data_IF_642382067117
#
_entry.id   IF_642382067117
#
_cell.length_a   1.000
_cell.length_b   1.000
_cell.length_c   1.000
_cell.angle_alpha   90.00
_cell.angle_beta   90.00
_cell.angle_gamma   90.00
#
_symmetry.space_group_name_H-M   'P 1'
#
loop_
_entity.id
_entity.type
_entity.pdbx_description
1 polymer ?
#
# COMPACT_ATOMS: atom_id res chain seq x y z
N UNK A 1 -9.26 -5.06 17.95
CA UNK A 1 -8.58 -4.72 16.61
C UNK A 1 -7.93 -3.78 16.90
N UNK A 2 -6.65 -3.81 16.84
CA UNK A 2 -5.51 -2.98 17.17
C UNK A 2 -5.10 -2.16 16.06
N UNK A 3 -5.10 -0.99 15.93
CA UNK A 3 -4.41 0.02 15.14
C UNK A 3 -3.04 0.20 15.29
N UNK A 4 -2.48 -0.44 14.21
CA UNK A 4 -0.83 0.01 14.32
C UNK A 4 -0.58 1.59 14.00
N UNK A 5 0.66 1.94 14.52
CA UNK A 5 1.16 3.44 14.58
C UNK A 5 1.94 3.85 13.79
N UNK A 6 2.55 4.72 13.69
CA UNK A 6 3.60 4.91 12.83
C UNK A 6 5.02 4.34 13.08
N UNK A 7 5.27 4.44 14.35
CA UNK A 7 6.30 3.52 15.17
C UNK A 7 6.21 2.07 14.57
N UNK A 8 5.27 1.67 14.62
CA UNK A 8 5.13 0.02 13.96
C UNK A 8 5.71 0.20 12.66
N UNK A 9 5.02 0.80 12.02
CA UNK A 9 5.18 0.76 10.11
C UNK A 9 6.76 1.21 9.87
N UNK A 10 7.48 2.13 10.47
CA UNK A 10 8.84 2.55 10.58
C UNK A 10 9.74 1.27 10.66
N UNK A 11 9.26 0.30 12.11
CA UNK A 11 10.20 -0.60 12.56
C UNK A 11 9.80 -2.07 11.99
N UNK A 12 8.81 -1.97 11.33
CA UNK A 12 8.39 -3.41 11.07
C UNK A 12 7.72 -4.22 12.45
N UNK A 13 6.88 -5.15 11.39
CA UNK A 13 6.02 -6.12 12.44
C UNK A 13 5.58 -7.19 11.55
N UNK A 14 5.17 -7.73 12.68
CA UNK A 14 4.57 -9.63 12.16
C UNK A 14 5.64 -10.48 11.84
N UNK A 15 5.48 -11.65 10.93
CA UNK A 15 6.94 -13.01 11.42
C UNK A 15 6.77 -13.18 9.65
N UNK A 16 7.93 -13.33 9.38
CA UNK A 16 8.97 -13.25 8.28
C UNK A 16 8.50 -14.62 7.77
N UNK A 17 7.97 -15.74 8.47
CA UNK A 17 7.79 -16.66 8.29
C UNK A 17 5.92 -16.95 7.44
N UNK A 18 5.71 -15.38 7.66
CA UNK A 18 4.12 -15.52 7.42
C UNK A 18 3.91 -13.96 7.69
N UNK A 19 2.95 -13.27 7.85
CA UNK A 19 2.48 -12.19 7.41
C UNK A 19 3.52 -11.00 8.05
N UNK A 20 4.04 -10.19 7.34
CA UNK A 20 5.07 -9.06 8.10
C UNK A 20 4.94 -8.01 7.20
N UNK A 21 5.38 -6.69 7.73
CA UNK A 21 5.89 -5.28 7.08
C UNK A 21 7.33 -5.46 7.34
N UNK A 22 8.05 -5.50 6.44
CA UNK A 22 9.09 -4.92 6.42
C UNK A 22 10.34 -3.96 7.50
N UNK A 23 8.84 -2.78 7.64
CA UNK A 23 9.49 -1.79 8.11
C UNK A 23 10.05 -0.14 7.12
N UNK A 24 9.45 0.47 7.44
CA UNK A 24 9.66 2.01 6.49
C UNK A 24 11.46 2.03 5.95
N UNK A 25 11.98 2.20 7.38
CA UNK A 25 13.20 2.18 7.31
C UNK A 25 14.07 1.53 6.27
N UNK A 26 13.83 0.05 6.69
CA UNK A 26 14.49 -0.71 5.85
C UNK A 26 14.19 -0.86 4.31
N UNK A 27 13.09 -0.41 4.26
CA UNK A 27 12.84 -0.19 2.62
C UNK A 27 13.28 0.63 2.14
N UNK A 28 13.56 1.80 2.75
CA UNK A 28 14.19 3.06 2.29
C UNK A 28 15.76 2.99 2.16
N UNK A 29 16.86 2.15 3.11
CA UNK A 29 18.12 1.73 2.97
C UNK A 29 18.02 0.52 1.34
N UNK A 30 16.95 -0.21 1.62
CA UNK A 30 16.95 -0.85 0.60
C UNK A 30 16.96 -0.45 -0.81
N UNK A 31 16.48 0.69 -1.19
CA UNK A 31 15.67 1.55 -2.51
C UNK A 31 16.30 2.64 -2.49
N UNK A 32 16.86 2.90 -1.24
CA UNK A 32 18.05 4.98 -1.88
C UNK A 32 18.77 4.51 -2.53
N UNK A 33 19.66 3.36 -2.50
CA UNK A 33 20.73 3.39 -2.87
C UNK A 33 20.99 3.13 -4.33
N UNK A 34 20.07 1.98 -4.70
CA UNK A 34 20.22 0.59 -5.47
C UNK A 34 19.20 1.06 -7.45
N UNK A 35 19.22 0.72 -8.13
CA UNK A 35 18.06 0.60 -9.11
C UNK A 35 17.34 -0.84 -8.93
N UNK A 36 15.87 -0.53 -8.32
CA UNK A 36 14.97 -1.48 -7.92
C UNK A 36 13.43 -1.53 -8.80
N UNK A 37 13.49 -2.70 -8.34
CA UNK A 37 11.88 -3.06 -9.01
C UNK A 37 11.00 -3.51 -7.37
N UNK A 38 9.51 -2.84 -7.82
CA UNK A 38 8.64 -3.15 -6.66
C UNK A 38 7.91 -4.10 -7.68
N UNK A 39 7.96 -5.63 -7.21
CA UNK A 39 7.14 -6.47 -8.08
C UNK A 39 5.64 -6.71 -6.57
N UNK A 40 4.68 -6.78 -7.08
CA UNK A 40 3.37 -6.75 -6.40
C UNK A 40 2.30 -7.60 -6.85
N UNK A 41 2.00 -8.67 -5.99
CA UNK A 41 1.22 -9.67 -6.67
C UNK A 41 0.15 -9.83 -5.36
N UNK A 42 -0.80 -10.42 -5.94
CA UNK A 42 -2.43 -10.52 -5.24
C UNK A 42 -3.13 -11.46 -5.84
N UNK A 43 -4.30 -11.67 -4.78
CA UNK A 43 -4.77 -13.15 -5.71
C UNK A 43 -6.88 -12.89 -4.90
N UNK A 44 -7.64 -12.67 -6.15
CA UNK A 44 -8.78 -13.04 -6.15
C UNK A 44 -9.76 -13.72 -6.19
N UNK A 45 -9.98 -14.57 -5.65
CA UNK A 45 -10.88 -15.74 -5.86
C UNK A 45 -10.42 -16.58 -6.99
N UNK A 46 -8.83 -17.09 -6.06
CA UNK A 46 -8.52 -17.99 -7.11
C UNK A 46 -7.04 -17.53 -8.67
N UNK A 47 -7.49 -16.69 -8.66
CA UNK A 47 -6.82 -15.67 -10.16
C UNK A 47 -6.13 -14.73 -9.34
N UNK A 48 -5.26 -14.98 -10.29
CA UNK A 48 -3.63 -13.88 -9.42
C UNK A 48 -3.43 -13.12 -10.81
N UNK A 49 -3.14 -11.91 -9.71
CA UNK A 49 -3.10 -10.65 -10.86
C UNK A 49 -1.39 -9.69 -10.00
N UNK A 50 -0.83 -9.08 -10.58
CA UNK A 50 0.31 -8.47 -10.42
C UNK A 50 0.49 -6.76 -11.38
N UNK A 51 1.68 -6.67 -10.62
CA UNK A 51 1.92 -4.91 -11.19
C UNK A 51 3.64 -5.01 -10.43
N UNK A 52 4.52 -4.58 -11.92
CA UNK A 52 5.73 -3.79 -11.56
C UNK A 52 6.02 -3.00 -11.95
N UNK A 53 6.80 -2.10 -11.11
CA UNK A 53 7.19 -0.87 -11.34
C UNK A 53 8.73 -0.56 -11.73
N UNK A 54 9.76 0.22 -12.03
CA UNK A 54 10.68 0.28 -12.21
C UNK A 54 10.93 1.61 -11.53
N UNK A 55 12.42 1.92 -10.90
CA UNK A 55 13.05 2.78 -10.10
C UNK A 55 12.14 3.24 -8.65
N UNK A 56 11.70 1.52 -8.38
CA UNK A 56 10.76 1.79 -6.58
C UNK A 56 11.46 2.29 -5.87
N UNK A 57 11.26 3.66 -5.35
CA UNK A 57 11.86 4.26 -4.02
C UNK A 57 11.28 4.77 -2.65
N UNK A 58 11.54 4.67 -1.62
CA UNK A 58 10.66 4.77 -0.38
C UNK A 58 11.89 6.02 0.38
N UNK A 59 11.29 7.13 0.54
CA UNK A 59 12.61 8.49 1.30
C UNK A 59 12.39 8.31 2.45
N UNK A 60 13.56 8.65 3.54
CA UNK A 60 13.76 8.75 4.61
C UNK A 60 11.87 9.59 5.31
N UNK A 61 12.35 9.29 6.69
CA UNK A 61 11.55 10.33 7.82
C UNK A 61 11.73 11.72 7.46
N UNK A 62 12.87 12.59 7.27
CA UNK A 62 12.49 13.79 6.96
C UNK A 62 12.07 13.93 5.44
N UNK A 63 11.62 13.53 4.76
CA UNK A 63 10.62 13.25 3.26
C UNK A 63 9.68 12.52 3.57
N UNK A 64 9.24 12.16 4.98
CA UNK A 64 7.79 11.44 5.34
C UNK A 64 7.63 10.48 4.34
N UNK A 65 8.81 9.06 4.31
CA UNK A 65 8.87 8.03 3.70
C UNK A 65 7.90 8.22 2.48
N UNK A 66 8.36 9.30 1.54
CA UNK A 66 7.28 9.54 0.83
C UNK A 66 7.61 8.19 -0.69
N UNK A 67 6.74 7.71 -1.05
CA UNK A 67 7.11 6.53 -2.39
C UNK A 67 6.65 7.24 -3.28
N UNK A 68 7.90 7.06 -4.63
CA UNK A 68 8.15 6.94 -6.07
C UNK A 68 8.54 6.35 -6.74
N UNK A 69 8.59 6.39 -7.82
CA UNK A 69 9.15 5.26 -8.93
C UNK A 69 8.74 6.01 -10.30
N UNK A 70 9.95 5.53 -11.58
CA UNK A 70 10.06 6.18 -12.82
C UNK A 70 9.06 5.62 -13.46
N UNK A 71 8.61 4.08 -14.07
CA UNK A 71 7.52 3.86 -14.42
C UNK A 71 6.83 2.67 -14.13
N UNK A 72 5.56 2.53 -14.72
CA UNK A 72 4.87 0.98 -14.48
C UNK A 72 5.79 0.02 -15.64
N UNK A 73 6.49 -1.18 -15.66
CA UNK A 73 6.90 -1.89 -16.75
C UNK A 73 6.16 -3.17 -16.78
N UNK A 74 5.04 -3.50 -16.31
CA UNK A 74 4.04 -3.99 -16.43
C UNK A 74 3.08 -5.15 -15.87
N UNK A 75 2.10 -5.49 -15.80
CA UNK A 75 1.25 -5.99 -14.52
C UNK A 75 -0.09 -6.10 -15.47
N UNK A 76 -1.41 -6.85 -14.80
CA UNK A 76 -2.46 -7.25 -14.87
C UNK A 76 -3.40 -6.24 -13.68
N UNK A 77 -3.14 -5.96 -12.91
CA UNK A 77 -3.33 -4.67 -11.98
C UNK A 77 -3.87 -3.51 -12.50
N UNK A 78 -4.88 -2.64 -12.42
CA UNK A 78 -4.93 -1.40 -12.73
C UNK A 78 -3.80 -0.56 -12.11
N UNK A 79 -3.27 0.32 -13.34
CA UNK A 79 -2.37 0.89 -12.91
C UNK A 79 -2.72 2.33 -12.39
N UNK A 80 -3.76 2.95 -13.06
CA UNK A 80 -4.62 3.68 -12.78
C UNK A 80 -4.31 4.25 -11.27
N UNK A 81 -4.95 2.94 -10.60
CA UNK A 81 -4.78 2.67 -9.40
C UNK A 81 -3.19 2.83 -8.42
N UNK A 82 -2.17 2.06 -8.70
CA UNK A 82 -1.30 2.39 -8.13
C UNK A 82 -0.67 3.64 -8.54
N UNK A 83 -0.72 4.64 -9.27
CA UNK A 83 -0.04 6.28 -9.68
C UNK A 83 -0.93 6.93 -8.62
N UNK A 84 -2.76 6.42 -8.11
CA UNK A 84 -2.65 7.55 -7.37
C UNK A 84 -1.92 7.59 -6.05
N UNK A 85 -1.05 6.25 -5.26
CA UNK A 85 0.09 6.35 -4.78
C UNK A 85 1.66 6.95 -5.12
N UNK A 86 1.30 7.22 -6.12
CA UNK A 86 3.14 7.48 -6.21
C UNK A 86 3.07 9.14 -5.91
N UNK A 87 4.40 9.39 -5.63
CA UNK A 87 4.91 10.76 -5.02
C UNK A 87 4.29 11.24 -3.67
N UNK A 88 3.02 10.52 -2.86
CA UNK A 88 2.40 10.58 -1.90
C UNK A 88 3.56 10.42 -0.42
N UNK A 89 2.93 11.08 1.18
CA UNK A 89 3.79 10.31 1.95
C UNK A 89 2.86 9.47 2.62
N UNK A 90 3.98 8.65 3.14
CA UNK A 90 3.21 7.75 4.21
C UNK A 90 2.11 8.15 5.27
N UNK A 91 0.77 7.84 5.02
CA UNK A 91 -0.28 8.13 6.32
C UNK A 91 -0.52 6.76 7.17
N UNK A 92 -0.73 6.86 8.76
CA UNK A 92 -0.86 6.12 9.74
C UNK A 92 -1.90 6.73 10.52
N UNK A 93 -3.13 5.95 11.89
CA UNK A 93 -3.75 6.62 12.36
C UNK A 93 -3.20 7.39 12.85
N UNK A 94 -2.69 7.93 13.88
CA UNK A 94 -1.97 8.55 14.18
C UNK A 94 -1.29 9.68 13.69
N UNK A 95 -1.01 9.64 12.38
CA UNK A 95 -0.13 10.60 11.25
C UNK A 95 -0.79 10.73 10.11
N UNK A 96 -1.49 11.80 10.17
CA UNK A 96 -2.20 12.19 9.12
C UNK A 96 -1.31 13.19 8.03
N UNK A 97 -1.30 13.04 6.57
CA UNK A 97 -0.19 13.17 5.77
C UNK A 97 -0.50 12.32 4.73
N UNK A 98 -1.86 12.25 4.04
CA UNK A 98 -2.55 12.12 3.44
C UNK A 98 -3.18 13.51 2.37
N UNK A 99 -3.80 13.42 0.81
CA UNK A 99 -4.31 15.01 0.30
C UNK A 99 -5.39 15.29 0.44
N UNK A 100 -6.38 14.44 1.75
CA UNK A 100 -7.68 15.10 2.05
C UNK A 100 -7.60 16.00 3.32
N UNK A 101 -8.20 16.84 3.62
CA UNK A 101 -8.15 17.77 4.90
C UNK A 101 -9.29 16.99 5.65
N UNK A 102 -10.19 16.71 5.48
CA UNK A 102 -11.59 16.25 6.05
C UNK A 102 -11.29 14.61 6.59
N UNK A 103 -10.60 14.15 6.47
CA UNK A 103 -10.71 12.65 6.65
C UNK A 103 -9.43 11.90 6.46
N UNK A 104 -8.94 11.20 7.94
CA UNK A 104 -7.74 10.70 7.59
C UNK A 104 -8.01 9.26 7.39
N UNK A 105 -7.80 9.13 5.56
CA UNK A 105 -7.58 8.11 4.88
C UNK A 105 -6.62 6.43 5.35
N UNK A 106 -5.75 6.66 6.58
CA UNK A 106 -5.47 5.36 7.48
C UNK A 106 -6.01 5.28 8.71
N UNK A 107 -6.49 6.09 9.17
CA UNK A 107 -7.57 5.67 10.64
C UNK A 107 -9.07 4.99 9.81
N UNK A 108 -9.39 5.62 8.49
CA UNK A 108 -10.52 4.55 8.30
C UNK A 108 -10.72 3.24 7.42
N UNK A 109 -9.37 3.80 6.61
CA UNK A 109 -9.25 2.52 5.87
C UNK A 109 -8.13 1.09 7.34
N UNK A 110 -8.11 1.43 8.63
CA UNK A 110 -7.17 0.86 9.17
C UNK A 110 -5.97 0.09 8.80
N UNK A 111 -5.40 1.07 8.11
CA UNK A 111 -4.02 0.57 7.58
C UNK A 111 -3.53 1.63 7.17
N UNK A 112 -1.90 1.71 7.35
CA UNK A 112 -1.14 2.48 6.63
C UNK A 112 -1.05 2.25 5.08
N UNK A 113 -0.61 3.45 4.57
CA UNK A 113 -0.64 3.40 3.12
C UNK A 113 -0.25 4.54 2.44
N UNK A 114 0.44 5.15 1.29
CA UNK A 114 1.02 6.38 0.63
C UNK A 114 -0.51 6.32 -0.27
N UNK A 115 -1.14 7.13 0.97
CA UNK A 115 -2.50 7.84 0.58
C UNK A 115 -2.47 9.21 -0.29
N UNK A 116 -2.87 9.38 -1.19
CA UNK A 116 -3.65 10.64 -1.93
C UNK A 116 -4.61 10.66 -1.35
N UNK A 117 -5.55 11.32 -2.19
CA UNK A 117 -7.14 11.47 -1.48
C UNK A 117 -7.58 9.61 -1.45
N UNK A 118 -7.38 9.46 -0.57
CA UNK A 118 -7.50 7.72 -0.30
C UNK A 118 -6.68 6.46 -1.23
N UNK A 119 -6.81 6.98 -2.29
CA UNK A 119 -6.49 6.41 -3.71
C UNK A 119 -7.21 5.11 -3.43
N UNK A 120 -6.68 4.54 -4.48
CA UNK A 120 -7.76 3.08 -4.94
C UNK A 120 -7.18 1.69 -5.09
N UNK A 121 -6.20 1.61 -4.25
CA UNK A 121 -4.97 1.00 -4.16
C UNK A 121 -4.61 0.64 -2.28
N UNK A 122 -4.95 -0.12 -1.69
CA UNK A 122 -4.01 -0.10 -0.35
C UNK A 122 -4.07 -1.66 -0.06
N UNK A 123 -2.95 -2.55 0.55
CA UNK A 123 -2.51 -3.56 0.66
C UNK A 123 -2.59 -3.65 1.92
N UNK A 124 -2.43 -2.70 2.76
CA UNK A 124 -2.61 -3.04 4.77
C UNK A 124 -3.35 -2.62 5.41
N UNK A 125 -4.85 -2.91 4.90
CA UNK A 125 -5.53 -3.07 5.48
C UNK A 125 -6.06 -4.14 6.42
N UNK A 126 -7.09 -4.40 7.32
CA UNK A 126 -7.44 -5.71 7.96
C UNK A 126 -7.89 -6.58 6.99
N UNK A 127 -6.93 -7.68 7.86
CA UNK A 127 -7.90 -9.26 6.72
C UNK A 127 -9.18 -9.73 7.66
N UNK A 128 -10.44 -8.87 7.23
CA UNK A 128 -11.67 -9.07 7.78
C UNK A 128 -12.38 -9.59 7.15
N UNK A 129 -13.65 -10.32 7.15
CA UNK A 129 -14.44 -10.31 6.27
C UNK A 129 -15.85 -9.91 6.25
N UNK A 130 -15.86 -8.47 6.81
CA UNK A 130 -16.90 -7.52 7.96
C UNK A 130 -16.77 -6.96 6.91
N UNK A 131 -17.97 -6.86 6.42
CA UNK A 131 -18.68 -5.49 5.87
C UNK A 131 -18.72 -4.37 6.83
N UNK A 132 -18.20 -3.46 7.26
CA UNK A 132 -18.26 -2.51 7.85
C UNK A 132 -19.58 -1.44 7.55
N UNK A 133 -20.54 -1.11 8.10
CA UNK A 133 -21.23 -0.25 7.59
C UNK A 133 -20.20 1.49 7.48
N UNK A 134 -20.44 2.17 6.63
CA UNK A 134 -19.66 2.93 6.77
C UNK A 134 -20.65 3.90 5.72
N UNK A 135 -20.11 5.25 5.37
CA UNK A 135 -20.68 6.63 4.99
C UNK A 135 -21.42 6.10 3.83
N UNK A 136 -22.98 6.84 2.92
CA UNK A 136 -23.33 6.36 1.60
C UNK A 136 -22.84 6.46 0.60
N UNK A 137 -21.11 7.11 0.45
CA UNK A 137 -20.75 7.23 -0.82
C UNK A 137 -19.16 6.33 -0.86
N UNK A 138 -18.41 5.64 -0.05
CA UNK A 138 -17.67 4.56 0.15
C UNK A 138 -18.06 3.81 0.59
N UNK A 139 -18.23 2.37 0.33
CA UNK A 139 -18.37 1.03 0.61
C UNK A 139 -17.38 0.02 0.82
N UNK A 140 -16.30 0.65 1.97
CA UNK A 140 -15.25 0.42 2.02
C UNK A 140 -15.11 -1.24 1.68
N UNK A 141 -14.26 -1.83 1.05
CA UNK A 141 -13.74 -2.85 1.24
C UNK A 141 -11.96 -3.65 1.65
N UNK A 142 -11.71 -4.54 2.62
CA UNK A 142 -10.78 -4.94 2.80
C UNK A 142 -9.80 -5.29 1.48
N UNK A 143 -8.37 -4.54 1.82
CA UNK A 143 -7.46 -4.55 0.75
C UNK A 143 -7.72 -4.22 -0.05
N UNK A 144 -8.20 -3.35 -0.48
CA UNK A 144 -8.96 -2.41 -1.95
C UNK A 144 -7.90 -2.45 -2.89
N UNK A 145 -7.98 -3.01 -4.02
CA UNK A 145 -7.37 -2.38 -5.36
C UNK A 145 -8.50 -2.39 -6.67
N UNK A 146 -8.06 -1.89 -7.39
CA UNK A 146 -9.33 -1.54 -8.53
C UNK A 146 -8.45 -2.68 -9.84
N UNK A 147 -9.45 -2.59 -10.32
CA UNK A 147 -9.20 -4.37 -11.86
C UNK A 147 -9.91 -4.02 -12.78
N UNK A 148 -9.64 -3.17 -13.62
CA UNK A 148 -10.61 -3.32 -15.26
C UNK A 148 -11.71 -2.32 -15.08
N UNK A 149 -11.56 -1.40 -13.57
CA UNK A 149 -12.70 -0.45 -12.99
C UNK A 149 -13.37 -1.28 -12.22
N UNK A 150 -13.41 -2.35 -12.22
CA UNK A 150 -14.07 -2.76 -10.64
C UNK A 150 -13.18 -2.88 -9.55
N UNK A 151 -13.79 -2.83 -8.33
CA UNK A 151 -13.22 -2.58 -6.60
C UNK A 151 -13.40 -4.34 -6.80
N UNK A 152 -11.99 -4.87 -6.27
CA UNK A 152 -12.06 -6.02 -5.55
C UNK A 152 -12.15 -5.84 -3.97
N UNK A 153 -12.40 -6.70 -3.62
CA UNK A 153 -13.65 -6.93 -2.29
C UNK A 153 -12.80 -7.72 -1.01
N UNK A 154 -12.14 -9.25 -1.89
CA UNK A 154 -12.14 -10.18 -1.33
C UNK A 154 -10.97 -10.65 -1.92
N UNK A 155 -9.46 -9.81 -1.78
CA UNK A 155 -8.35 -10.61 -1.81
C UNK A 155 -7.97 -11.66 -0.42
N UNK A 156 -7.43 -12.46 -1.15
CA UNK A 156 -6.91 -13.64 -0.55
C UNK A 156 -5.18 -13.98 -0.20
N UNK A 157 -4.48 -13.07 -0.77
CA UNK A 157 -3.51 -13.21 -0.94
C UNK A 157 -2.73 -11.72 -1.20
N UNK A 158 -1.81 -11.60 -0.75
CA UNK A 158 -1.33 -9.83 -1.07
C UNK A 158 0.40 -10.12 -0.76
N UNK A 159 1.26 -9.74 -1.77
CA UNK A 159 2.67 -9.70 -1.27
C UNK A 159 3.15 -8.29 -2.41
N UNK A 160 4.47 -7.89 -2.11
CA UNK A 160 4.75 -7.09 -2.21
C UNK A 160 6.95 -7.21 -2.21
N UNK A 161 7.24 -7.21 -3.08
CA UNK A 161 8.62 -7.43 -3.13
C UNK A 161 8.99 -6.68 -4.45
N UNK A 162 10.53 -6.35 -3.11
CA UNK A 162 11.86 -5.26 -3.88
C UNK A 162 12.91 -6.38 -4.46
N UNK A 163 12.91 -5.50 -5.34
CA UNK A 163 14.21 -6.85 -6.56
C UNK A 163 15.10 -5.71 -6.98
N UNK A 164 16.27 -5.79 -6.90
CA UNK A 164 17.47 -5.49 -7.14
C UNK A 164 17.91 -5.68 -8.92
N UNK A 165 17.26 -4.61 -9.47
CA UNK A 165 17.46 -4.38 -11.05
C UNK A 165 18.75 -5.11 -11.20
N UNK A 166 19.16 -6.09 -11.86
CA UNK A 166 21.06 -6.50 -12.31
C UNK A 166 21.66 -5.62 -13.06
#
# INVERSE_FOLDING_TARGET
MIMLLTKNYVQGFGNVQGDHWLGLDAIHLLTHSLKTELAIKVHDNGKAYHLRVSGFKVNDASHKYQMTYDKIVGGSLSHEAFEKSKSCYFSTGDKDQDNIGDLNCADDNRGGWWYSDCGWMHLNGPWDRIKRPSWPWSPRYIGMCVFNGNFVRWLTYTEMRIRLWP
#
